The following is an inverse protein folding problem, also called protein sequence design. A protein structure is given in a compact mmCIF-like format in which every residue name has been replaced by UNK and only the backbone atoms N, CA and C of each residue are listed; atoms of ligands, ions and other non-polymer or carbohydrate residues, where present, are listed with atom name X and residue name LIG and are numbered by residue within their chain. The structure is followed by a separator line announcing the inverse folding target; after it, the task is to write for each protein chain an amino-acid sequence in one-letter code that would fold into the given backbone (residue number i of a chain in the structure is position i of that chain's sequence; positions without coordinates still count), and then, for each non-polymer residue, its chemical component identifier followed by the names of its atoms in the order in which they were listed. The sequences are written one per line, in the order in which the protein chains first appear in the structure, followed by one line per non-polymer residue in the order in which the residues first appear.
data_IF_303098750469
#
_entry.id   IF_303098750469
#
_cell.length_a   1.000
_cell.length_b   1.000
_cell.length_c   1.000
_cell.angle_alpha   90.00
_cell.angle_beta   90.00
_cell.angle_gamma   90.00
#
_symmetry.space_group_name_H-M   'P 1'
#
loop_
_entity.id
_entity.type
_entity.pdbx_description
1 polymer ?
#
# COMPACT_ATOMS: atom_id res chain seq x y z
N UNK A 1 0.91 -7.85 1.12
CA UNK A 1 0.88 -7.39 -0.47
C UNK A 1 1.83 -7.93 -1.56
N UNK A 2 1.51 -8.26 -2.51
CA UNK A 2 2.11 -9.17 -3.60
C UNK A 2 2.38 -8.02 -4.70
N UNK A 3 3.63 -8.21 -4.84
CA UNK A 3 4.24 -6.95 -5.58
C UNK A 3 4.91 -7.36 -6.57
N UNK A 4 5.92 -7.12 -7.66
CA UNK A 4 6.64 -7.80 -9.06
C UNK A 4 7.61 -8.52 -8.45
N UNK A 5 8.09 -7.52 -7.13
CA UNK A 5 9.49 -7.66 -6.65
C UNK A 5 9.68 -8.39 -5.38
N UNK A 6 8.40 -9.17 -4.84
CA UNK A 6 8.24 -10.16 -4.38
C UNK A 6 7.03 -9.60 -3.11
N UNK A 7 6.72 -10.16 -1.96
CA UNK A 7 5.85 -10.50 -1.11
C UNK A 7 6.42 -9.35 0.54
N UNK A 8 5.54 -7.85 0.31
CA UNK A 8 6.07 -7.44 1.69
C UNK A 8 4.45 -7.12 2.68
N UNK A 9 4.60 -7.98 3.69
CA UNK A 9 3.96 -8.26 4.91
C UNK A 9 4.04 -6.33 5.58
N UNK A 10 3.18 -6.21 5.82
CA UNK A 10 2.45 -5.32 6.50
C UNK A 10 1.74 -5.55 7.93
N UNK A 11 1.92 -5.13 9.20
CA UNK A 11 1.30 -4.83 10.27
C UNK A 11 0.51 -3.34 10.63
N UNK A 12 -0.54 -2.97 10.83
CA UNK A 12 -1.45 -2.04 11.15
C UNK A 12 -1.77 -1.36 12.44
N UNK A 13 -1.24 -0.58 13.09
CA UNK A 13 -1.54 -0.09 14.33
C UNK A 13 -3.01 0.64 14.30
N UNK A 14 -3.81 -0.08 14.21
CA UNK A 14 -5.27 0.17 14.39
C UNK A 14 -5.58 1.29 15.92
N UNK A 15 -4.61 0.85 16.76
CA UNK A 15 -4.83 1.80 17.95
C UNK A 15 -4.15 3.08 18.15
N UNK A 16 -3.44 3.37 17.31
CA UNK A 16 -2.85 4.91 17.03
C UNK A 16 -3.78 5.37 15.80
N UNK A 17 -3.82 5.09 14.84
CA UNK A 17 -4.13 5.22 13.27
C UNK A 17 -5.74 4.50 12.87
N UNK A 18 -6.76 4.16 13.69
CA UNK A 18 -8.13 3.66 13.43
C UNK A 18 -8.71 3.87 12.08
N UNK A 19 -9.00 5.60 11.72
CA UNK A 19 -9.09 5.24 10.62
C UNK A 19 -8.35 5.33 9.48
N UNK A 20 -6.89 5.55 9.50
CA UNK A 20 -6.32 5.44 8.64
C UNK A 20 -6.38 3.63 8.25
N UNK A 21 -6.11 2.87 9.38
CA UNK A 21 -5.79 1.62 8.87
C UNK A 21 -7.45 1.08 8.34
N UNK A 22 -8.39 2.15 8.43
CA UNK A 22 -10.07 1.28 7.97
C UNK A 22 -9.76 1.57 7.03
N UNK A 23 -9.51 2.76 6.56
CA UNK A 23 -9.57 3.41 4.96
C UNK A 23 -8.42 2.27 3.77
N UNK A 24 -7.43 1.93 4.57
CA UNK A 24 -6.47 1.15 4.08
C UNK A 24 -7.41 -0.66 3.72
N UNK A 25 -7.43 -0.62 4.80
CA UNK A 25 -7.96 -2.37 4.85
C UNK A 25 -9.51 -2.12 3.90
N UNK A 26 -9.96 -0.85 3.82
CA UNK A 26 -11.45 -0.80 2.81
C UNK A 26 -10.86 -1.11 1.36
N UNK A 27 -10.00 -0.24 1.01
CA UNK A 27 -9.48 -0.27 -0.28
C UNK A 27 -8.54 -1.52 -0.88
N UNK A 28 -7.86 -2.23 0.48
CA UNK A 28 -7.13 -3.81 -0.04
C UNK A 28 -8.28 -4.97 -0.07
N UNK A 29 -9.36 -5.23 0.55
CA UNK A 29 -10.78 -5.51 0.42
C UNK A 29 -11.07 -5.71 -0.86
N UNK A 30 -11.46 -3.89 -1.35
CA UNK A 30 -12.12 -3.86 -2.53
C UNK A 30 -11.36 -4.23 -3.48
N UNK A 31 -9.97 -4.69 -3.22
CA UNK A 31 -8.91 -4.77 -4.44
C UNK A 31 -8.27 -3.95 -5.38
N UNK A 32 -8.53 -2.79 -4.32
CA UNK A 32 -8.31 -0.95 -5.13
C UNK A 32 -7.27 -0.74 -5.58
N UNK A 33 -6.03 -1.52 -5.37
CA UNK A 33 -4.05 -1.21 -5.04
C UNK A 33 -4.08 -2.83 -5.84
N UNK A 34 -4.96 -3.53 -6.59
CA UNK A 34 -4.60 -4.04 -7.33
C UNK A 34 -4.24 -4.14 -9.00
N UNK A 35 -2.95 -4.20 -9.35
CA UNK A 35 -2.37 -3.77 -10.53
C UNK A 35 -1.97 -1.96 -10.27
N UNK A 36 -1.87 -1.23 -9.38
CA UNK A 36 -1.25 -0.17 -9.12
C UNK A 36 -0.08 -0.26 -9.11
N UNK A 37 0.68 1.10 -9.50
CA UNK A 37 2.21 0.88 -9.36
C UNK A 37 3.24 1.70 -8.34
N UNK A 38 4.30 1.71 -7.82
CA UNK A 38 4.99 2.46 -7.45
C UNK A 38 5.72 3.29 -7.90
N UNK A 39 4.88 4.47 -8.42
CA UNK A 39 5.22 5.58 -9.50
C UNK A 39 6.33 6.44 -8.76
N UNK A 40 6.73 6.36 -7.69
CA UNK A 40 7.74 6.94 -7.22
C UNK A 40 8.89 6.71 -6.54
N UNK A 41 9.81 6.24 -6.46
CA UNK A 41 11.07 5.37 -5.58
C UNK A 41 12.13 6.92 -5.70
N UNK A 42 12.87 6.84 -4.47
CA UNK A 42 13.60 7.99 -3.91
C UNK A 42 14.71 6.90 -2.86
N UNK A 43 16.08 6.85 -3.49
CA UNK A 43 16.76 5.85 -3.17
C UNK A 43 17.42 6.53 -1.96
N UNK A 44 17.46 5.79 -0.86
CA UNK A 44 17.22 5.95 0.69
C UNK A 44 16.09 7.05 1.50
N UNK A 45 15.53 6.91 1.03
CA UNK A 45 14.53 7.48 1.35
C UNK A 45 13.06 6.86 1.72
N UNK A 46 12.08 7.06 0.12
CA UNK A 46 10.91 6.18 0.26
C UNK A 46 10.92 5.87 -1.13
N UNK A 47 9.51 4.78 -1.16
CA UNK A 47 8.70 4.46 -2.06
C UNK A 47 7.04 4.65 -2.06
N UNK A 48 6.67 4.70 -3.08
CA UNK A 48 5.58 6.28 -2.66
C UNK A 48 4.27 5.21 -4.10
N UNK A 49 3.13 4.66 -3.87
CA UNK A 49 1.95 3.92 -4.62
C UNK A 49 0.74 4.12 -4.55
N UNK A 50 -0.34 3.14 -5.10
CA UNK A 50 -1.56 3.26 -4.75
C UNK A 50 -2.28 4.25 -5.52
N UNK A 51 -2.32 4.82 -6.05
CA UNK A 51 -2.79 5.85 -6.78
C UNK A 51 -2.66 6.09 -8.97
N UNK A 52 -1.64 5.35 -8.96
CA UNK A 52 -1.70 5.31 -10.31
C UNK A 52 -1.60 3.71 -10.93
N UNK A 53 -2.08 3.44 -12.19
CA UNK A 53 -1.93 2.06 -12.88
C UNK A 53 -0.97 1.64 -14.03
N UNK A 54 -0.36 0.66 -14.01
CA UNK A 54 1.04 0.22 -15.16
C UNK A 54 -0.08 0.56 -16.33
#
# INVERSE_FOLDING_TARGET
MKTTLGDVVLELDAEKAPVSTLNFLRYAQSKYYDGTVFHRVIPTFMIQGGGFDA
#
